data_IF_329283720982
#
_entry.id   IF_329283720982
#
_cell.length_a   1.000
_cell.length_b   1.000
_cell.length_c   1.000
_cell.angle_alpha   90.00
_cell.angle_beta   90.00
_cell.angle_gamma   90.00
#
_symmetry.space_group_name_H-M   'P 1'
#
loop_
_entity.id
_entity.type
_entity.pdbx_description
1 polymer ?
#
# COMPACT_ATOMS: atom_id res chain seq x y z
N UNK A 1 16.17 -18.84 0.21
CA UNK A 1 15.13 -18.37 -0.77
C UNK A 1 14.77 -17.28 -0.71
N UNK A 2 14.80 -16.30 -1.63
CA UNK A 2 14.53 -14.93 -1.29
C UNK A 2 13.43 -14.84 -2.21
N UNK A 3 12.05 -14.29 -1.31
CA UNK A 3 11.08 -14.30 -1.50
C UNK A 3 10.66 -12.61 -2.71
N UNK A 4 11.49 -11.77 -2.68
CA UNK A 4 11.48 -10.74 -3.90
C UNK A 4 11.83 -11.71 -5.11
N UNK A 5 12.79 -12.32 -5.12
CA UNK A 5 13.50 -13.38 -6.42
C UNK A 5 11.67 -13.84 -7.11
N UNK A 6 11.49 -14.52 -5.93
CA UNK A 6 10.57 -15.22 -6.81
C UNK A 6 9.15 -14.46 -7.11
N UNK A 7 8.94 -13.42 -6.56
CA UNK A 7 7.73 -12.66 -6.82
C UNK A 7 8.01 -12.31 -8.08
N UNK A 8 9.01 -11.56 -8.57
CA UNK A 8 9.85 -11.53 -9.94
C UNK A 8 9.81 -12.89 -11.00
N UNK A 9 10.00 -13.30 -10.56
CA UNK A 9 9.84 -14.52 -11.63
C UNK A 9 8.58 -14.86 -11.69
N UNK A 10 7.27 -14.84 -10.89
CA UNK A 10 5.89 -15.08 -10.89
C UNK A 10 5.50 -13.86 -11.98
N UNK A 11 6.08 -12.53 -11.67
CA UNK A 11 5.67 -11.26 -12.09
C UNK A 11 5.85 -11.82 -13.79
N UNK A 12 6.69 -12.21 -14.10
CA UNK A 12 7.38 -12.71 -15.49
C UNK A 12 6.57 -13.51 -16.12
N UNK A 13 6.32 -14.71 -15.39
CA UNK A 13 5.92 -15.75 -16.43
C UNK A 13 3.94 -15.35 -16.72
N UNK A 14 3.47 -14.65 -15.94
CA UNK A 14 1.96 -13.94 -15.79
C UNK A 14 2.01 -12.56 -16.07
N UNK A 15 1.42 -12.48 -17.92
CA UNK A 15 0.71 -11.46 -18.24
C UNK A 15 -0.16 -10.63 -18.06
N UNK A 16 -1.25 -11.20 -17.20
CA UNK A 16 -2.48 -10.91 -16.48
C UNK A 16 -2.10 -9.33 -15.75
N UNK A 17 -3.11 -8.54 -15.96
CA UNK A 17 -2.81 -7.22 -14.72
C UNK A 17 -3.04 -7.98 -13.38
N UNK A 18 -2.07 -7.35 -12.74
CA UNK A 18 -1.70 -8.19 -11.06
C UNK A 18 -1.24 -6.97 -10.22
N UNK A 19 -2.00 -7.44 -9.30
CA UNK A 19 -2.24 -7.10 -8.10
C UNK A 19 -1.04 -7.31 -6.85
N UNK A 20 -0.45 -6.73 -6.27
CA UNK A 20 0.89 -7.41 -4.75
C UNK A 20 0.07 -7.11 -3.70
N UNK A 21 -0.10 -7.72 -3.00
CA UNK A 21 -0.66 -7.36 -1.48
C UNK A 21 0.85 -7.62 -0.65
N UNK A 22 1.16 -6.98 -0.04
CA UNK A 22 1.98 -7.17 1.14
C UNK A 22 1.90 -6.46 2.68
N UNK A 23 2.11 -7.06 4.14
CA UNK A 23 1.87 -6.27 5.04
C UNK A 23 2.71 -5.09 5.16
N UNK A 24 3.75 -4.66 5.04
CA UNK A 24 4.65 -3.35 4.90
C UNK A 24 4.63 -2.78 3.87
N UNK A 25 4.11 -1.28 3.79
CA UNK A 25 4.57 -0.31 3.08
C UNK A 25 5.38 -0.28 2.04
N UNK A 26 5.60 -0.51 1.12
CA UNK A 26 7.22 -0.15 0.29
C UNK A 26 7.36 0.96 -0.40
N UNK A 27 6.47 2.22 0.58
CA UNK A 27 6.41 3.95 -0.30
C UNK A 27 6.11 4.24 1.14
N UNK A 28 7.15 5.20 1.33
CA UNK A 28 7.21 6.11 2.17
C UNK A 28 5.79 7.18 2.18
N UNK A 29 5.07 7.36 3.77
CA UNK A 29 3.61 8.09 3.67
C UNK A 29 3.74 9.54 4.32
N UNK A 30 5.40 9.43 4.61
CA UNK A 30 5.13 10.69 5.65
C UNK A 30 5.46 10.53 6.85
N UNK A 31 5.98 11.14 7.78
CA UNK A 31 5.73 11.07 9.01
C UNK A 31 6.68 10.09 9.98
N UNK A 32 6.28 9.60 10.79
CA UNK A 32 7.21 8.73 12.13
C UNK A 32 7.32 7.42 11.54
N UNK A 33 6.14 6.64 10.80
CA UNK A 33 5.63 5.61 10.61
C UNK A 33 7.03 5.15 9.25
N UNK A 34 7.87 6.20 8.38
CA UNK A 34 8.27 5.85 7.30
C UNK A 34 9.79 5.13 8.08
N UNK A 35 9.86 5.06 8.98
CA UNK A 35 10.71 4.22 9.77
C UNK A 35 10.10 2.59 10.16
N UNK A 36 9.20 2.41 9.70
CA UNK A 36 8.41 1.36 10.24
C UNK A 36 8.04 0.30 8.54
N UNK A 37 8.24 0.84 7.81
CA UNK A 37 7.84 0.26 6.49
C UNK A 37 8.80 -0.33 5.86
N UNK A 38 8.62 -1.62 4.71
CA UNK A 38 9.73 -1.92 3.97
C UNK A 38 11.33 -1.50 4.25
N UNK A 39 12.29 -2.25 4.58
CA UNK A 39 13.49 -1.50 4.85
C UNK A 39 14.01 -1.29 3.34
N UNK A 40 13.95 -2.31 2.17
CA UNK A 40 14.52 -2.66 0.89
C UNK A 40 13.68 -2.21 0.04
N UNK A 41 12.45 -1.01 0.03
CA UNK A 41 11.28 -0.36 -0.60
C UNK A 41 11.83 0.00 -1.91
N UNK A 42 13.10 0.45 -1.74
CA UNK A 42 13.25 1.39 -2.86
C UNK A 42 14.04 0.10 -4.35
N UNK A 43 14.50 -1.00 -3.73
CA UNK A 43 15.18 -2.19 -4.53
C UNK A 43 13.62 -2.87 -5.30
N UNK A 44 12.89 -3.07 -3.85
CA UNK A 44 11.64 -3.44 -4.31
C UNK A 44 10.50 -3.08 -5.17
N UNK A 45 10.40 -1.58 -5.20
CA UNK A 45 9.73 -0.92 -6.19
C UNK A 45 10.05 -0.78 -7.91
N UNK A 46 12.16 -0.72 -7.35
CA UNK A 46 12.16 -0.71 -9.20
C UNK A 46 12.18 -1.98 -9.47
N UNK A 47 12.26 -3.32 -8.29
CA UNK A 47 11.79 -4.72 -9.29
C UNK A 47 10.36 -4.26 -10.16
N UNK A 48 9.50 -4.07 -8.95
CA UNK A 48 8.14 -3.85 -9.81
C UNK A 48 7.77 -3.19 -11.16
N UNK A 49 8.29 -1.50 -10.78
CA UNK A 49 8.10 -1.08 -12.02
C UNK A 49 8.74 -1.77 -13.25
N UNK A 50 9.45 -2.74 -13.63
CA UNK A 50 10.07 -3.52 -14.34
C UNK A 50 8.50 -4.42 -15.13
N UNK A 51 7.86 -4.56 -14.75
CA UNK A 51 6.78 -4.94 -14.77
C UNK A 51 5.43 -4.45 -15.42
N UNK A 52 5.43 -4.32 -16.38
CA UNK A 52 3.75 -3.71 -16.66
C UNK A 52 2.59 -4.21 -16.44
N UNK A 53 2.30 -5.35 -16.00
CA UNK A 53 1.03 -5.63 -15.41
C UNK A 53 1.31 -5.48 -13.96
N UNK A 54 1.79 -5.11 -13.21
CA UNK A 54 1.49 -4.40 -12.06
C UNK A 54 1.02 -3.16 -12.20
N UNK A 55 -0.31 -3.12 -12.22
CA UNK A 55 -1.16 -1.90 -12.12
C UNK A 55 -1.03 -1.44 -10.29
N UNK A 56 -1.38 -2.24 -8.90
CA UNK A 56 -1.60 -1.87 -7.40
C UNK A 56 -0.58 -2.94 -6.28
N UNK A 57 -0.67 -2.00 -5.45
CA UNK A 57 0.14 -2.62 -4.42
C UNK A 57 -0.36 -2.16 -3.10
N UNK A 58 -0.99 -3.18 -2.69
CA UNK A 58 -1.73 -2.90 -1.13
C UNK A 58 -0.99 -3.02 -0.19
N UNK A 59 -1.08 -2.58 0.64
CA UNK A 59 -0.69 -3.06 2.20
C UNK A 59 -1.30 -2.13 3.28
N UNK A 60 -1.08 -2.82 4.16
CA UNK A 60 -1.27 -2.41 5.92
C UNK A 60 -0.42 -1.49 6.64
N UNK A 61 -0.62 -2.08 8.00
CA UNK A 61 0.37 -2.16 8.99
C UNK A 61 0.94 -0.32 9.36
N UNK A 62 0.09 0.63 8.58
CA UNK A 62 0.56 1.94 9.03
C UNK A 62 -0.41 2.67 9.45
N UNK A 63 -1.85 1.94 9.77
CA UNK A 63 -2.96 2.25 10.24
C UNK A 63 -3.68 3.62 9.87
N UNK A 64 -3.28 4.30 8.18
CA UNK A 64 -3.72 5.40 7.78
C UNK A 64 -3.82 4.62 6.13
N UNK A 65 -5.04 5.21 5.92
CA UNK A 65 -5.61 5.58 4.25
C UNK A 65 -4.78 6.40 3.80
N UNK A 66 -3.93 6.46 2.54
CA UNK A 66 -2.97 6.88 1.83
C UNK A 66 -2.98 6.37 0.53
N UNK A 67 -3.10 6.97 -0.72
CA UNK A 67 -2.97 6.33 -1.67
C UNK A 67 -1.80 7.77 -2.53
N UNK A 68 -0.96 6.94 -3.73
CA UNK A 68 -0.28 7.60 -4.11
C UNK A 68 0.12 6.51 -5.49
N UNK A 69 0.51 7.50 -6.83
CA UNK A 69 0.85 6.77 -7.80
C UNK A 69 2.59 6.81 -7.92
N UNK A 70 3.47 6.01 -8.15
CA UNK A 70 4.73 6.11 -8.43
C UNK A 70 5.04 5.75 -9.67
N UNK A 71 5.23 6.13 -11.22
CA UNK A 71 5.72 5.78 -12.05
C UNK A 71 4.43 5.37 -12.81
N UNK A 72 4.15 3.44 -12.90
CA UNK A 72 3.14 3.58 -13.37
C UNK A 72 1.87 2.75 -12.46
N UNK A 73 2.36 2.57 -10.96
CA UNK A 73 2.05 1.41 -10.03
C UNK A 73 1.18 2.69 -9.44
N UNK A 74 -0.08 2.21 -8.58
CA UNK A 74 -1.04 2.85 -7.94
C UNK A 74 -0.39 2.27 -6.70
N UNK A 75 -0.10 2.89 -5.12
CA UNK A 75 0.12 2.11 -4.19
C UNK A 75 -0.88 2.77 -3.20
N UNK A 76 -0.81 1.85 -2.46
CA UNK A 76 -2.39 2.19 -1.41
C UNK A 76 -2.17 1.49 0.17
N UNK A 77 -2.57 2.19 1.21
CA UNK A 77 -2.46 2.05 2.32
C UNK A 77 -4.01 1.84 2.65
N UNK A 78 -4.31 1.10 4.13
CA UNK A 78 -5.50 1.48 3.79
C UNK A 78 -5.31 1.57 5.57
N UNK A 79 -6.57 2.69 6.55
CA UNK A 79 -6.79 2.53 7.77
C UNK A 79 -7.00 1.51 7.96
N UNK A 80 -7.51 1.58 9.70
CA UNK A 80 -7.19 0.08 10.73
C UNK A 80 -8.78 0.30 10.97
N UNK A 81 -9.10 -1.02 11.16
CA UNK A 81 -11.16 -0.75 11.66
C UNK A 81 -10.89 -0.32 13.28
N UNK A 82 -9.34 -0.93 13.67
CA UNK A 82 -9.40 -0.88 15.70
C UNK A 82 -9.23 0.58 15.56
N UNK A 83 -7.42 1.08 14.85
CA UNK A 83 -7.58 2.13 15.28
C UNK A 83 -6.63 2.80 14.30
N UNK A 84 -6.38 3.84 14.18
CA UNK A 84 -6.06 4.95 12.85
C UNK A 84 -4.56 6.06 13.84
N UNK A 85 -3.77 6.01 13.19
CA UNK A 85 -2.58 6.54 13.47
C UNK A 85 -2.21 8.02 13.05
N UNK A 86 -1.97 9.40 13.62
CA UNK A 86 -1.42 10.62 12.80
C UNK A 86 -0.17 10.35 12.39
N UNK A 87 -0.44 10.91 11.07
CA UNK A 87 0.77 11.04 9.81
C UNK A 87 1.77 12.56 10.32
N UNK A 88 1.06 12.90 11.03
CA UNK A 88 1.43 14.69 10.47
C UNK A 88 2.64 15.03 11.53
N UNK A 89 2.97 13.99 13.26
CA UNK A 89 3.89 14.00 14.18
C UNK A 89 4.93 13.05 13.79
N UNK A 90 6.31 13.42 14.47
CA UNK A 90 7.37 12.71 14.41
C UNK A 90 7.58 11.33 15.12
N UNK A 91 6.34 11.60 16.09
CA UNK A 91 5.99 10.37 16.94
C UNK A 91 4.32 9.76 16.83
N UNK A 92 4.32 8.54 17.28
CA UNK A 92 3.31 7.48 17.73
C UNK A 92 2.08 8.64 18.36
N UNK A 93 1.17 8.26 17.65
CA UNK A 93 -0.37 9.10 17.89
C UNK A 93 -1.22 8.71 17.40
N UNK A 94 -2.24 7.78 18.64
CA UNK A 94 -3.40 7.61 17.92
C UNK A 94 -4.84 8.88 17.38
N UNK A 95 -4.87 8.48 15.98
CA UNK A 95 -6.07 9.35 15.94
C UNK A 95 -7.17 8.97 16.04
N UNK A 96 -8.54 9.45 16.41
CA UNK A 96 -9.48 9.15 16.21
C UNK A 96 -10.53 9.68 15.48
N UNK A 97 -11.30 8.66 14.72
CA UNK A 97 -12.37 8.88 13.81
C UNK A 97 -11.87 9.00 12.73
N UNK A 98 -10.69 8.17 12.26
CA UNK A 98 -10.31 7.94 11.55
C UNK A 98 -10.12 6.51 10.94
N UNK A 99 -10.49 5.36 11.80
CA UNK A 99 -10.62 4.15 11.87
C UNK A 99 -11.39 3.78 10.64
N UNK A 100 -11.41 3.26 9.89
CA UNK A 100 -11.94 2.44 8.87
C UNK A 100 -11.51 1.36 7.67
N UNK A 101 -11.89 1.64 6.41
CA UNK A 101 -11.43 0.50 5.54
C UNK A 101 -11.06 0.53 4.33
N UNK A 102 -10.60 0.18 2.93
CA UNK A 102 -10.84 0.70 1.49
C UNK A 102 -11.28 -0.26 1.20
N UNK A 103 -12.24 0.39 0.00
CA UNK A 103 -12.99 -0.30 -0.67
C UNK A 103 -12.34 -0.01 -2.31
N UNK A 104 -12.05 -1.12 -2.46
CA UNK A 104 -11.31 -1.47 -3.97
C UNK A 104 -12.35 -1.63 -5.31
N UNK A 105 -12.47 -0.91 -6.50
CA UNK A 105 -13.23 -1.04 -7.65
C UNK A 105 -11.90 -1.35 -8.86
N UNK A 106 -12.38 -2.71 -9.35
CA UNK A 106 -11.38 -2.38 -10.43
C UNK A 106 -12.50 -2.69 -11.96
N UNK A 107 -11.53 -2.38 -12.78
CA UNK A 107 -12.58 -2.72 -14.33
C UNK A 107 -11.12 -2.75 -15.22
N UNK A 108 -11.44 -2.81 -16.40
CA UNK A 108 -10.61 -3.24 -17.44
C UNK A 108 -9.21 -2.13 -17.32
N UNK A 109 -9.73 -0.92 -17.00
CA UNK A 109 -9.15 0.45 -17.63
C UNK A 109 -8.85 1.08 -16.37
N UNK A 110 -9.73 0.91 -15.09
CA UNK A 110 -9.39 2.16 -14.19
C UNK A 110 -9.49 1.11 -12.31
N UNK A 111 -9.06 1.43 -11.49
CA UNK A 111 -8.90 1.46 -10.46
C UNK A 111 -9.50 2.37 -9.32
N UNK A 112 -10.36 2.25 -9.03
CA UNK A 112 -11.10 3.14 -7.58
C UNK A 112 -11.10 2.69 -6.53
N UNK A 113 -10.54 3.72 -5.53
CA UNK A 113 -10.07 3.27 -4.04
C UNK A 113 -11.40 4.19 -3.46
N UNK A 114 -11.93 3.93 -2.63
CA UNK A 114 -12.28 4.77 -1.46
C UNK A 114 -12.32 4.14 -0.44
N UNK A 115 -11.75 5.54 0.82
CA UNK A 115 -11.56 5.01 2.02
C UNK A 115 -12.91 5.47 2.92
N UNK A 116 -13.41 4.38 3.25
CA UNK A 116 -15.07 4.47 4.66
C UNK A 116 -14.72 4.54 5.99
N UNK A 117 -15.24 5.35 6.05
CA UNK A 117 -14.76 6.06 7.47
C UNK A 117 -16.00 5.37 8.58
N UNK A 118 -15.52 4.50 9.63
CA UNK A 118 -16.66 4.08 10.63
C UNK A 118 -17.08 5.08 11.50
N UNK A 119 -18.50 5.03 11.59
CA UNK A 119 -18.87 5.87 12.56
C UNK A 119 -18.88 5.60 14.11
N UNK A 120 -17.80 6.47 14.67
CA UNK A 120 -18.05 5.99 15.80
C UNK A 120 -19.40 6.07 16.46
N UNK A 121 -20.43 5.64 17.23
CA UNK A 121 -21.19 6.31 17.83
C UNK A 121 -20.90 5.88 19.72
#
# INVERSE_FOLDING_TARGET
MNVRNELDGLLSKNPEPSIVVLHHPSLEIGGWQDNKILKDRETFREMLCCHKNVKLVLSGHVHTFFVKRDKNILYSTASSIGFAFSTKLSKYEIKQGQEGFSCISLNKKDIFIENILLEVK
#
